data_IF_681381641606
#
_entry.id   IF_681381641606
#
_cell.length_a   1.000
_cell.length_b   1.000
_cell.length_c   1.000
_cell.angle_alpha   90.00
_cell.angle_beta   90.00
_cell.angle_gamma   90.00
#
_symmetry.space_group_name_H-M   'P 1'
#
loop_
_entity.id
_entity.type
_entity.pdbx_description
1 polymer ?
#
# COMPACT_ATOMS: atom_id res chain seq x y z
N UNK A 1 8.73 -16.08 -13.93
CA UNK A 1 8.71 -15.12 -13.26
C UNK A 1 7.13 -14.19 -13.56
N UNK A 2 6.04 -13.97 -12.64
CA UNK A 2 4.97 -13.24 -13.00
C UNK A 2 5.80 -11.74 -13.53
N UNK A 3 4.94 -11.23 -14.14
CA UNK A 3 5.88 -9.70 -15.00
C UNK A 3 4.61 -8.62 -13.72
N UNK A 4 3.39 -9.02 -13.55
CA UNK A 4 2.22 -7.89 -13.83
C UNK A 4 1.42 -8.90 -12.05
N UNK A 5 0.73 -7.72 -11.52
CA UNK A 5 0.00 -7.97 -10.80
C UNK A 5 -1.60 -8.69 -11.12
N UNK A 6 -2.21 -9.62 -11.02
CA UNK A 6 -3.29 -9.98 -11.22
C UNK A 6 -4.98 -8.76 -10.69
N UNK A 7 -4.79 -8.06 -9.63
CA UNK A 7 -6.29 -7.58 -9.46
C UNK A 7 -6.46 -6.49 -10.77
N UNK A 8 -7.20 -6.79 -10.80
CA UNK A 8 -7.86 -5.70 -11.86
C UNK A 8 -7.57 -3.72 -11.57
N UNK A 9 -7.24 -3.54 -12.83
CA UNK A 9 -6.85 -2.37 -12.28
C UNK A 9 -5.47 -1.65 -11.62
N UNK A 10 -4.89 -2.73 -11.25
CA UNK A 10 -3.29 -2.60 -10.47
C UNK A 10 -2.68 -2.71 -11.31
N UNK A 11 -1.57 -1.40 -11.54
CA UNK A 11 -0.42 -1.02 -12.35
C UNK A 11 0.63 -1.42 -11.79
N UNK A 12 0.44 -2.03 -10.46
CA UNK A 12 1.99 -2.85 -9.82
C UNK A 12 3.00 -3.67 -10.75
N UNK A 13 3.96 -4.02 -11.12
CA UNK A 13 4.23 -5.03 -11.99
C UNK A 13 5.82 -5.36 -11.20
N UNK A 14 6.95 -6.00 -11.32
CA UNK A 14 7.81 -6.74 -10.96
C UNK A 14 9.11 -5.87 -10.15
N UNK A 15 8.88 -4.54 -11.27
CA UNK A 15 9.68 -3.41 -11.52
C UNK A 15 9.35 -2.55 -10.52
N UNK A 16 8.67 -2.91 -10.17
CA UNK A 16 7.48 -1.36 -8.73
C UNK A 16 8.45 -1.87 -7.78
N UNK A 17 8.91 -0.60 -7.41
CA UNK A 17 10.15 -0.82 -5.88
C UNK A 17 9.35 -0.77 -4.66
N UNK A 18 9.60 -1.31 -3.85
CA UNK A 18 8.79 -1.76 -2.71
C UNK A 18 7.59 -2.56 -2.52
N UNK A 19 7.59 -3.59 -3.63
CA UNK A 19 6.51 -4.12 -3.77
C UNK A 19 6.51 -5.76 -3.72
N UNK A 20 6.53 -6.34 -3.31
CA UNK A 20 6.38 -7.87 -3.15
C UNK A 20 5.16 -8.44 -3.81
N UNK A 21 5.35 -10.20 -4.58
CA UNK A 21 4.11 -10.39 -5.05
C UNK A 21 4.31 -11.91 -4.55
N UNK A 22 2.97 -12.20 -4.30
CA UNK A 22 1.83 -13.69 -3.36
C UNK A 22 1.65 -14.29 -4.28
N UNK A 23 1.83 -15.06 -4.21
CA UNK A 23 1.49 -16.57 -5.15
C UNK A 23 0.00 -16.86 -4.22
N UNK A 24 -0.91 -17.25 -4.77
CA UNK A 24 -2.54 -18.20 -4.38
C UNK A 24 -2.07 -19.00 -3.35
N UNK A 25 -2.70 -19.23 -2.31
CA UNK A 25 -2.67 -20.57 -1.33
C UNK A 25 -2.62 -21.72 -1.87
N UNK A 26 -2.01 -22.43 -1.17
CA UNK A 26 -2.23 -23.89 -1.57
C UNK A 26 -3.70 -24.10 -0.56
N UNK A 27 -4.44 -23.38 -0.06
CA UNK A 27 -5.67 -23.97 0.35
C UNK A 27 -6.71 -23.82 0.01
N UNK A 28 -7.66 -24.45 -0.58
CA UNK A 28 -8.82 -24.23 -1.29
C UNK A 28 -9.84 -23.45 -1.03
N UNK A 29 -9.77 -23.14 0.01
CA UNK A 29 -11.42 -22.38 0.81
C UNK A 29 -10.46 -20.71 0.83
N UNK A 30 -8.89 -20.66 1.37
CA UNK A 30 -8.52 -19.23 1.07
C UNK A 30 -8.66 -18.66 -0.38
N UNK A 31 -7.68 -19.76 -1.30
CA UNK A 31 -7.81 -19.57 -2.35
C UNK A 31 -9.52 -19.01 -3.87
N UNK A 32 -10.38 -19.43 -3.20
CA UNK A 32 -11.67 -19.62 -3.21
C UNK A 32 -12.13 -17.80 -2.99
N UNK A 33 -11.93 -17.44 -1.41
CA UNK A 33 -12.09 -16.34 -1.07
C UNK A 33 -10.74 -15.17 -1.89
N UNK A 34 -10.12 -15.36 -1.99
CA UNK A 34 -8.75 -14.47 -2.89
C UNK A 34 -8.86 -14.69 -4.44
N UNK A 35 -10.18 -15.40 -4.96
CA UNK A 35 -10.78 -15.05 -6.64
C UNK A 35 -12.05 -14.52 -6.40
N UNK A 36 -12.98 -14.63 -4.99
CA UNK A 36 -13.80 -13.74 -5.15
C UNK A 36 -13.58 -12.08 -4.64
N UNK A 37 -12.44 -11.73 -3.93
CA UNK A 37 -11.94 -11.14 -3.64
C UNK A 37 -11.44 -9.67 -4.90
N UNK A 38 -10.45 -10.64 -6.05
CA UNK A 38 -10.15 -9.91 -7.13
C UNK A 38 -11.64 -9.79 -7.80
N UNK A 39 -12.22 -10.05 -7.63
CA UNK A 39 -13.54 -9.76 -8.75
C UNK A 39 -13.61 -10.13 -10.41
N UNK A 40 -12.91 -10.72 -10.55
CA UNK A 40 -12.88 -11.45 -11.87
C UNK A 40 -14.00 -11.81 -12.64
N UNK A 41 -14.20 -11.84 -13.66
CA UNK A 41 -15.01 -12.33 -14.75
C UNK A 41 -15.34 -13.38 -14.34
N UNK A 42 -16.28 -14.56 -14.01
CA UNK A 42 -16.38 -15.83 -13.88
C UNK A 42 -15.68 -17.11 -13.97
N UNK A 43 -15.23 -16.94 -15.39
CA UNK A 43 -14.04 -17.74 -16.32
C UNK A 43 -12.75 -17.53 -15.93
N UNK A 44 -12.47 -16.38 -15.12
CA UNK A 44 -11.46 -16.60 -15.11
C UNK A 44 -10.52 -17.36 -13.65
N UNK A 45 -9.36 -18.46 -14.09
CA UNK A 45 -8.85 -19.06 -13.26
C UNK A 45 -7.27 -18.53 -13.24
N UNK A 46 -6.78 -18.96 -11.75
CA UNK A 46 -5.52 -18.36 -11.33
C UNK A 46 -4.31 -19.25 -12.17
N UNK A 47 -3.51 -19.15 -12.68
CA UNK A 47 -2.31 -19.97 -13.12
C UNK A 47 -0.89 -19.82 -12.39
N UNK A 48 0.15 -20.73 -12.41
CA UNK A 48 0.92 -20.87 -11.78
C UNK A 48 2.17 -19.50 -11.53
N UNK A 49 1.78 -18.66 -12.86
CA UNK A 49 2.14 -17.34 -12.81
C UNK A 49 1.32 -15.98 -12.28
N UNK A 50 0.26 -16.39 -11.69
CA UNK A 50 -0.96 -15.54 -11.38
C UNK A 50 -0.75 -14.64 -10.00
N UNK A 51 -0.02 -13.87 -9.46
CA UNK A 51 0.20 -12.94 -8.25
C UNK A 51 -0.05 -11.97 -8.09
N UNK A 52 -0.81 -11.73 -6.53
CA UNK A 52 -1.03 -10.52 -6.39
C UNK A 52 -0.03 -9.73 -5.16
N UNK A 53 0.10 -8.58 -5.23
CA UNK A 53 0.93 -7.42 -5.14
C UNK A 53 1.03 -7.31 -3.49
N UNK A 54 1.79 -7.00 -2.71
CA UNK A 54 1.36 -6.44 -1.18
C UNK A 54 0.57 -5.23 -1.29
N UNK A 55 0.26 -4.26 -2.15
CA UNK A 55 -0.40 -3.26 -1.81
C UNK A 55 -2.02 -3.92 -1.68
N UNK A 56 -2.41 -5.02 -1.94
CA UNK A 56 -3.93 -5.82 -1.80
C UNK A 56 -3.90 -6.51 -0.04
N UNK A 57 -2.71 -6.16 0.45
CA UNK A 57 -3.06 -7.22 1.76
C UNK A 57 -2.04 -5.33 2.83
N UNK A 58 -2.40 -5.95 4.28
CA UNK A 58 -2.52 -4.96 5.30
C UNK A 58 -1.16 -5.71 6.04
N UNK A 59 0.05 -4.47 6.52
CA UNK A 59 1.20 -4.86 7.09
C UNK A 59 0.98 -5.67 8.18
N UNK A 60 0.05 -5.48 8.82
CA UNK A 60 -0.49 -6.71 9.75
C UNK A 60 -0.86 -8.19 9.14
N UNK A 61 -1.19 -8.12 8.23
CA UNK A 61 -1.70 -9.80 7.30
C UNK A 61 -0.48 -10.90 7.32
N UNK A 62 0.92 -9.64 7.24
CA UNK A 62 2.54 -10.84 6.85
C UNK A 62 2.63 -11.54 8.00
N UNK A 63 3.05 -12.19 8.30
CA UNK A 63 3.84 -13.17 9.04
C UNK A 63 5.21 -12.80 9.56
N UNK A 64 4.96 -12.03 11.01
CA UNK A 64 6.24 -10.90 11.49
C UNK A 64 7.22 -12.35 12.08
N UNK A 65 8.34 -12.40 11.05
CA UNK A 65 9.07 -13.17 11.72
C UNK A 65 10.52 -12.65 11.86
N UNK A 66 10.61 -12.44 12.80
CA UNK A 66 12.09 -11.49 13.73
C UNK A 66 13.25 -11.51 13.07
N UNK A 67 13.56 -12.82 12.24
CA UNK A 67 14.53 -12.99 11.38
C UNK A 67 15.32 -12.50 9.82
N UNK A 68 13.50 -11.68 9.49
CA UNK A 68 13.04 -10.86 8.56
C UNK A 68 13.48 -9.58 8.78
N UNK A 69 13.56 -9.15 10.25
CA UNK A 69 13.24 -7.81 10.39
C UNK A 69 15.07 -7.22 10.56
N UNK A 70 16.02 -8.12 10.97
CA UNK A 70 17.38 -7.97 11.17
C UNK A 70 17.99 -7.61 9.67
N UNK A 71 17.77 -8.16 8.48
CA UNK A 71 18.09 -7.91 7.31
C UNK A 71 18.00 -7.04 6.30
N UNK A 72 18.61 -5.68 6.72
CA UNK A 72 17.82 -4.34 6.17
C UNK A 72 18.74 -4.53 4.58
N UNK A 73 18.38 -5.73 3.80
CA UNK A 73 19.29 -5.26 2.41
C UNK A 73 18.81 -6.25 1.51
N UNK A 74 18.27 -7.68 1.98
CA UNK A 74 17.66 -8.22 0.59
C UNK A 74 16.33 -8.66 0.36
N UNK A 75 16.07 -8.67 -0.95
CA UNK A 75 14.71 -8.68 -1.81
C UNK A 75 13.59 -10.07 -0.60
N UNK A 76 13.03 -9.61 1.05
CA UNK A 76 12.95 -10.60 1.55
C UNK A 76 11.24 -10.73 1.19
N UNK A 77 10.86 -12.25 0.45
CA UNK A 77 9.65 -12.32 0.98
C UNK A 77 8.94 -12.57 1.95
N UNK A 78 8.13 -11.82 2.27
CA UNK A 78 7.38 -11.44 3.27
C UNK A 78 6.45 -12.59 2.84
N UNK A 79 6.40 -13.47 4.40
CA UNK A 79 4.66 -14.18 3.94
C UNK A 79 3.64 -13.93 4.50
N UNK A 80 1.88 -14.63 3.89
CA UNK A 80 0.98 -13.89 4.88
C UNK A 80 1.26 -14.94 5.61
N UNK A 81 0.29 -14.54 6.16
CA UNK A 81 -0.34 -15.65 7.06
C UNK A 81 -1.67 -16.44 6.76
N UNK A 82 -1.66 -17.82 7.01
CA UNK A 82 -2.35 -18.58 6.80
C UNK A 82 -3.93 -17.83 6.61
N UNK A 83 -4.57 -18.30 5.96
CA UNK A 83 -6.17 -17.60 6.21
C UNK A 83 -6.46 -15.56 5.43
N UNK A 84 -5.42 -15.38 5.37
CA UNK A 84 -5.37 -13.95 4.73
C UNK A 84 -5.99 -13.71 3.50
N UNK A 85 -7.03 -12.49 3.40
CA UNK A 85 -7.30 -12.62 1.89
C UNK A 85 -6.95 -10.73 1.42
N UNK A 86 -6.68 -10.71 -0.28
CA UNK A 86 -6.92 -9.18 0.08
C UNK A 86 -7.98 -8.69 0.06
N UNK A 87 -7.57 -7.66 0.74
CA UNK A 87 -8.83 -6.33 1.51
C UNK A 87 -8.49 -4.94 0.45
N UNK A 88 -7.52 -4.94 0.67
CA UNK A 88 -7.31 -3.63 0.02
C UNK A 88 -7.15 -3.71 -1.71
N UNK A 89 -8.97 -3.47 -1.79
CA UNK A 89 -8.75 -3.12 -3.60
C UNK A 89 -9.05 -1.35 -3.09
N UNK A 90 -8.45 -1.07 -4.00
CA UNK A 90 -8.92 0.53 -4.32
C UNK A 90 -10.64 0.41 -5.49
N UNK A 91 -11.48 0.67 -5.19
CA UNK A 91 -12.69 0.48 -5.83
C UNK A 91 -12.07 1.30 -6.96
N UNK A 92 -11.84 0.79 -7.94
CA UNK A 92 -11.57 1.23 -9.06
C UNK A 92 -11.90 3.05 -9.62
N UNK A 93 -12.99 2.85 -9.40
CA UNK A 93 -13.86 4.18 -9.10
C UNK A 93 -13.98 5.42 -8.09
N UNK A 94 -13.64 5.04 -6.97
CA UNK A 94 -12.82 5.44 -6.05
C UNK A 94 -11.77 6.62 -5.73
N UNK A 95 -10.73 5.58 -6.78
CA UNK A 95 -9.65 5.92 -6.39
C UNK A 95 -9.36 7.25 -7.54
N UNK A 96 -10.57 7.77 -8.54
CA UNK A 96 -10.12 8.71 -9.06
C UNK A 96 -10.76 10.12 -8.04
N UNK A 97 -12.13 10.05 -7.82
CA UNK A 97 -12.23 10.70 -6.58
C UNK A 97 -11.45 11.01 -5.21
N UNK A 98 -10.64 10.08 -5.08
CA UNK A 98 -9.71 10.00 -3.59
C UNK A 98 -8.33 10.29 -4.07
N UNK A 99 -8.07 10.27 -5.82
CA UNK A 99 -7.02 11.13 -6.14
C UNK A 99 -7.11 12.71 -5.77
N UNK A 100 -7.97 12.97 -6.71
CA UNK A 100 -9.00 14.54 -6.39
C UNK A 100 -8.90 15.17 -4.95
N UNK A 101 -9.74 14.36 -4.22
CA UNK A 101 -9.27 14.21 -3.02
C UNK A 101 -8.09 14.35 -2.13
N UNK A 102 -7.10 13.53 -2.37
CA UNK A 102 -5.78 13.44 -2.01
C UNK A 102 -4.82 14.71 -2.39
N UNK A 103 -5.04 15.26 -3.78
CA UNK A 103 -4.72 16.20 -3.86
C UNK A 103 -5.16 17.50 -3.62
N UNK A 104 -6.65 17.80 -3.33
CA UNK A 104 -7.13 19.22 -2.43
C UNK A 104 -7.29 18.61 -1.54
N UNK A 105 -6.75 17.63 -0.30
CA UNK A 105 -6.64 17.94 1.12
C UNK A 105 -4.85 17.76 1.10
N UNK A 106 -3.72 17.85 0.11
CA UNK A 106 -2.86 18.25 0.01
C UNK A 106 -1.90 19.14 0.35
N UNK A 107 -3.14 20.40 -0.25
CA UNK A 107 -3.32 21.90 -0.38
C UNK A 107 -3.64 22.29 0.72
N UNK A 108 -4.16 21.86 1.46
CA UNK A 108 -4.22 22.30 2.70
C UNK A 108 -3.22 22.10 3.63
N UNK A 109 -2.91 20.15 3.89
CA UNK A 109 -1.89 20.28 4.33
C UNK A 109 -0.63 21.33 4.49
N UNK A 110 0.26 21.27 3.14
CA UNK A 110 1.41 22.28 2.91
C UNK A 110 0.80 23.83 3.12
N UNK A 111 -0.03 24.05 3.32
CA UNK A 111 -0.67 25.85 3.43
C UNK A 111 -0.64 25.53 5.08
N UNK A 112 -1.52 24.70 6.04
CA UNK A 112 -1.13 24.83 7.09
C UNK A 112 0.17 24.65 7.42
N UNK A 113 1.21 23.68 7.31
CA UNK A 113 2.44 23.75 7.29
C UNK A 113 3.29 24.89 7.21
N UNK A 114 2.92 25.75 6.17
CA UNK A 114 3.53 27.17 5.92
C UNK A 114 2.67 27.97 7.41
N UNK A 115 1.94 28.09 7.24
CA UNK A 115 1.10 28.88 7.92
C UNK A 115 1.99 28.83 9.40
N UNK A 116 1.83 27.74 10.07
CA UNK A 116 2.69 26.94 11.20
C UNK A 116 3.66 27.80 11.52
N UNK A 117 5.17 27.24 10.11
CA UNK A 117 5.97 27.94 10.51
C UNK A 117 6.62 29.60 10.14
N UNK A 118 5.62 30.20 8.97
CA UNK A 118 5.52 31.72 9.24
C UNK A 118 5.57 32.25 10.83
N UNK A 119 4.33 31.34 11.41
CA UNK A 119 3.92 32.06 12.84
C UNK A 119 4.62 31.85 13.61
N UNK A 120 5.17 30.60 13.62
CA UNK A 120 6.51 30.21 14.57
C UNK A 120 8.01 31.44 14.15
N UNK A 121 8.32 31.33 12.62
CA UNK A 121 9.48 32.62 12.87
C UNK A 121 8.87 33.77 13.26
N UNK A 122 7.69 34.62 13.10
CA UNK A 122 7.60 36.07 13.94
C UNK A 122 7.54 35.45 15.47
N UNK A 123 6.93 34.69 15.99
CA UNK A 123 7.04 34.59 17.67
C UNK A 123 8.55 35.00 18.00
N UNK A 124 9.62 33.71 16.80
CA UNK A 124 11.20 33.77 17.23
C UNK A 124 11.48 35.04 17.43
N UNK A 125 11.19 35.88 15.97
CA UNK A 125 11.66 37.51 16.06
C UNK A 125 11.12 38.41 16.75
N UNK A 126 9.79 38.32 17.68
CA UNK A 126 9.36 38.93 18.57
C UNK A 126 9.96 38.64 20.26
N UNK A 127 10.50 37.80 20.36
CA UNK A 127 11.65 37.18 21.53
C UNK A 127 12.72 37.86 21.61
N UNK A 128 13.06 37.74 20.77
CA UNK A 128 14.40 39.15 20.19
C UNK A 128 14.46 40.30 21.03
N UNK A 129 12.95 40.98 20.71
CA UNK A 129 12.87 42.67 20.91
C UNK A 129 12.52 42.91 22.52
N UNK A 130 12.43 42.28 23.77
CA UNK A 130 12.21 42.22 24.96
C UNK A 130 13.85 41.95 25.71
N UNK A 131 14.74 42.03 25.50
CA UNK A 131 15.70 41.75 26.13
C UNK A 131 17.10 43.31 25.69
N UNK A 132 16.38 44.12 25.80
CA UNK A 132 17.06 45.28 25.81
C UNK A 132 16.62 46.16 27.08
#
# INVERSE_FOLDING_TARGET
MPTRCVAVGCPNTYETPGISFHTFPKCEETRTLWLQALNRRDKWRPTNTSTVCSAHFRREDFEHDPRLESQVSCRIRRKLKPDVVPSLFALSGLHERSRAARAKYRRVEVKLLTLYRDLTHRVAHEQVSCGG
#
